data_IF_616324975378
#
_entry.id   IF_616324975378
#
_cell.length_a   1.000
_cell.length_b   1.000
_cell.length_c   1.000
_cell.angle_alpha   90.00
_cell.angle_beta   90.00
_cell.angle_gamma   90.00
#
_symmetry.space_group_name_H-M   'P 1'
#
loop_
_entity.id
_entity.type
_entity.pdbx_description
1 polymer ?
#
# COMPACT_ATOMS: atom_id res chain seq x y z
N UNK A 1 -12.34 -19.67 -10.54
CA UNK A 1 -11.94 -19.58 -9.16
C UNK A 1 -10.74 -19.08 -9.41
N UNK A 2 -10.79 -17.50 -9.49
CA UNK A 2 -9.65 -16.63 -9.15
C UNK A 2 -10.43 -14.92 -8.32
N UNK A 3 -12.01 -15.48 -8.56
CA UNK A 3 -12.61 -13.95 -7.96
C UNK A 3 -11.68 -13.68 -6.62
N UNK A 4 -11.63 -14.37 -5.82
CA UNK A 4 -11.18 -14.05 -4.02
C UNK A 4 -10.04 -13.95 -4.22
N UNK A 5 -9.12 -14.30 -4.98
CA UNK A 5 -7.22 -13.49 -5.42
C UNK A 5 -7.39 -12.35 -5.47
N UNK A 6 -8.24 -12.00 -7.13
CA UNK A 6 -8.31 -10.44 -7.72
C UNK A 6 -9.21 -9.56 -6.60
N UNK A 7 -10.28 -9.73 -6.09
CA UNK A 7 -10.76 -8.92 -4.90
C UNK A 7 -9.83 -8.44 -3.93
N UNK A 8 -8.62 -9.42 -3.44
CA UNK A 8 -8.19 -8.83 -2.42
C UNK A 8 -7.08 -8.22 -3.47
N UNK A 9 -6.93 -8.26 -4.56
CA UNK A 9 -5.69 -7.39 -4.76
C UNK A 9 -6.16 -5.78 -5.15
N UNK A 10 -7.20 -6.36 -5.17
CA UNK A 10 -8.30 -5.11 -5.95
C UNK A 10 -8.29 -4.18 -4.84
N UNK A 11 -8.96 -4.24 -4.13
CA UNK A 11 -8.87 -3.86 -2.41
C UNK A 11 -7.58 -3.17 -1.86
N UNK A 12 -6.63 -4.03 -2.08
CA UNK A 12 -5.54 -3.55 -1.57
C UNK A 12 -4.86 -2.50 -2.07
N UNK A 13 -5.02 -2.37 -3.49
CA UNK A 13 -4.76 -1.15 -4.51
C UNK A 13 -5.94 -0.13 -4.53
N UNK A 14 -6.77 -0.40 -4.12
CA UNK A 14 -7.79 0.72 -3.80
C UNK A 14 -6.86 1.09 -1.94
N UNK A 15 -7.06 0.43 -1.13
CA UNK A 15 -6.28 0.93 -0.36
C UNK A 15 -4.72 1.77 -0.21
N UNK A 16 -4.42 1.42 -1.22
CA UNK A 16 -3.04 2.17 -1.44
C UNK A 16 -3.10 3.43 -2.26
N UNK A 17 -4.27 3.49 -2.82
CA UNK A 17 -4.40 4.73 -3.83
C UNK A 17 -5.33 5.44 -3.04
N UNK A 18 -5.63 5.18 -2.28
CA UNK A 18 -6.57 6.05 -1.22
C UNK A 18 -5.63 6.73 -0.22
N UNK A 19 -6.18 7.82 -0.18
CA UNK A 19 -5.36 9.09 1.17
C UNK A 19 -5.94 8.94 2.36
N UNK A 20 -5.49 8.34 3.46
CA UNK A 20 -6.08 8.44 5.30
C UNK A 20 -7.02 9.86 5.22
N UNK A 21 -8.02 9.59 5.10
CA UNK A 21 -9.31 11.08 5.88
C UNK A 21 -9.58 11.57 4.71
N UNK A 22 -9.27 11.40 3.08
CA UNK A 22 -10.30 11.45 1.99
C UNK A 22 -11.96 10.83 2.16
N UNK A 23 -12.15 10.04 2.53
CA UNK A 23 -13.54 9.08 3.09
C UNK A 23 -14.24 9.72 4.25
N UNK A 24 -14.82 10.98 4.09
CA UNK A 24 -15.90 11.38 5.35
C UNK A 24 -15.97 10.59 6.24
N UNK A 25 -16.75 9.60 5.55
CA UNK A 25 -17.56 8.61 6.25
C UNK A 25 -16.36 7.35 6.51
N UNK A 26 -15.38 7.50 6.78
CA UNK A 26 -14.12 6.39 6.72
C UNK A 26 -12.75 7.27 6.69
N UNK A 27 -12.62 8.09 7.79
CA UNK A 27 -11.50 8.70 8.32
C UNK A 27 -10.17 7.85 8.42
N UNK A 28 -10.32 6.85 9.16
CA UNK A 28 -9.73 5.49 8.94
C UNK A 28 -8.95 5.20 7.84
N UNK A 29 -10.27 5.08 6.67
CA UNK A 29 -9.78 4.33 5.50
C UNK A 29 -8.70 5.07 4.65
N UNK A 30 -7.35 4.54 4.89
CA UNK A 30 -6.28 4.44 3.82
C UNK A 30 -4.82 4.92 4.21
N UNK A 31 -3.85 5.42 4.05
CA UNK A 31 -2.49 5.67 4.53
C UNK A 31 -1.92 6.99 4.33
N UNK A 32 -1.01 7.41 4.91
CA UNK A 32 0.03 8.84 4.76
C UNK A 32 0.34 8.44 3.31
N UNK A 33 -0.47 8.74 2.58
CA UNK A 33 0.76 8.39 1.22
C UNK A 33 1.39 9.68 0.85
N UNK A 34 0.71 10.83 0.95
CA UNK A 34 1.73 12.14 0.83
C UNK A 34 2.84 12.58 1.71
N UNK A 35 2.90 11.81 2.73
CA UNK A 35 4.14 11.82 3.11
C UNK A 35 4.92 11.45 2.40
N UNK A 36 5.08 10.14 1.79
CA UNK A 36 6.06 10.20 0.73
C UNK A 36 6.38 11.65 -0.35
N UNK A 37 5.53 12.10 -0.89
CA UNK A 37 5.81 13.24 -1.45
C UNK A 37 6.84 14.17 -1.13
N UNK A 38 6.74 14.09 0.65
CA UNK A 38 7.70 15.63 1.38
C UNK A 38 8.27 15.15 2.05
N UNK A 39 8.81 14.03 2.13
CA UNK A 39 10.18 13.11 3.13
C UNK A 39 10.94 12.42 2.06
N UNK A 40 12.04 12.60 2.05
CA UNK A 40 12.82 11.58 1.62
C UNK A 40 12.43 10.35 2.24
N UNK A 41 12.77 8.67 1.53
CA UNK A 41 12.69 7.72 2.14
C UNK A 41 13.35 7.38 2.44
N UNK A 42 13.58 7.82 4.06
CA UNK A 42 14.68 7.51 5.15
C UNK A 42 14.74 6.49 5.68
N UNK A 43 15.12 5.88 6.43
CA UNK A 43 14.79 4.07 6.99
C UNK A 43 14.15 4.04 8.34
N UNK A 44 14.09 5.05 9.14
CA UNK A 44 13.03 5.76 10.06
C UNK A 44 11.51 5.86 9.87
N UNK A 45 11.29 6.75 8.62
CA UNK A 45 10.11 7.10 7.58
C UNK A 45 9.88 5.92 6.86
N UNK A 46 10.52 4.80 6.06
CA UNK A 46 9.76 3.81 6.03
C UNK A 46 9.41 2.81 6.70
N UNK A 47 9.97 2.71 8.06
CA UNK A 47 9.27 2.04 9.04
C UNK A 47 8.13 2.70 9.56
N UNK A 48 8.25 3.57 9.94
CA UNK A 48 6.99 4.49 9.99
C UNK A 48 5.77 4.20 9.61
N UNK A 49 5.69 4.16 7.76
CA UNK A 49 4.91 4.30 6.88
C UNK A 49 4.40 2.56 6.68
N UNK A 50 5.68 1.84 7.16
CA UNK A 50 5.13 0.22 6.88
C UNK A 50 4.47 0.01 8.38
N UNK A 51 4.72 0.45 9.13
CA UNK A 51 3.68 -0.09 10.58
C UNK A 51 2.47 0.72 10.29
N UNK A 52 2.13 1.89 9.45
CA UNK A 52 0.65 2.59 9.16
C UNK A 52 -0.03 1.60 8.00
N UNK A 53 1.01 1.22 7.56
CA UNK A 53 0.09 0.12 6.08
C UNK A 53 0.08 -1.46 6.74
N UNK A 54 0.65 -1.57 7.55
CA UNK A 54 0.48 -3.07 8.41
C UNK A 54 -0.45 -2.72 9.03
N UNK A 55 -1.08 -2.01 9.40
CA UNK A 55 -2.00 -1.35 10.67
C UNK A 55 -3.50 -1.22 9.53
N UNK A 56 -3.33 -0.59 8.47
CA UNK A 56 -4.33 -0.35 7.87
C UNK A 56 -4.83 -1.72 6.89
N UNK A 57 -3.72 -2.71 6.62
CA UNK A 57 -4.30 -3.59 5.72
C UNK A 57 -4.78 -4.72 7.10
N UNK A 58 -4.42 -4.82 8.61
CA UNK A 58 -4.73 -5.66 9.13
C UNK A 58 -6.93 -5.48 9.42
N UNK A 59 -6.92 -4.26 9.22
CA UNK A 59 -8.12 -3.83 9.72
C UNK A 59 -8.99 -3.82 8.61
N UNK A 60 -8.57 -3.31 7.21
CA UNK A 60 -9.32 -3.02 6.21
C UNK A 60 -9.53 -4.68 5.52
N UNK A 61 -8.28 -5.27 5.21
CA UNK A 61 -7.64 -6.46 4.54
C UNK A 61 -8.00 -7.87 5.27
N UNK A 62 -8.70 -8.18 6.38
CA UNK A 62 -8.49 -9.52 7.12
C UNK A 62 -8.15 -10.79 6.88
N UNK A 63 -8.57 -10.97 5.34
CA UNK A 63 -8.72 -11.85 4.87
C UNK A 63 -7.21 -12.69 4.44
N UNK A 64 -6.03 -11.47 4.65
CA UNK A 64 -4.66 -11.73 4.16
C UNK A 64 -3.94 -11.62 5.47
N UNK A 65 -2.92 -12.21 5.25
CA UNK A 65 -1.60 -11.87 6.40
C UNK A 65 -0.81 -11.12 5.76
N UNK A 66 0.04 -10.22 6.27
CA UNK A 66 0.57 -9.38 5.54
C UNK A 66 2.41 -9.94 5.87
N UNK A 67 2.99 -9.88 5.13
CA UNK A 67 4.15 -11.17 5.99
C UNK A 67 5.61 -9.54 5.42
N UNK A 68 5.37 -8.77 5.02
CA UNK A 68 6.29 -8.17 4.51
C UNK A 68 5.99 -6.92 3.55
N UNK A 69 6.42 -5.43 3.87
CA UNK A 69 6.32 -4.23 3.32
C UNK A 69 7.81 -3.40 3.42
N UNK A 70 7.97 -3.42 1.41
CA UNK A 70 9.19 -3.10 1.36
C UNK A 70 8.44 -1.50 0.22
N UNK A 71 9.67 -0.80 0.70
CA UNK A 71 9.59 0.45 -0.57
C UNK A 71 10.61 1.10 -0.67
N UNK A 72 10.83 0.89 -2.57
CA UNK A 72 11.58 0.63 -3.23
C UNK A 72 11.63 2.01 -4.47
N UNK A 73 12.33 2.74 -4.30
CA UNK A 73 12.68 3.66 -4.95
C UNK A 73 13.42 3.31 -6.58
N UNK A 74 12.59 3.72 -7.59
CA UNK A 74 13.01 2.77 -8.95
C UNK A 74 14.28 3.52 -9.30
N UNK A 75 15.11 2.98 -9.68
CA UNK A 75 16.00 3.60 -10.32
C UNK A 75 16.34 4.01 -11.78
N UNK A 76 14.89 3.65 -12.44
CA UNK A 76 14.35 3.36 -13.69
C UNK A 76 13.94 4.65 -14.30
N UNK A 77 13.61 5.71 -13.41
CA UNK A 77 12.30 6.38 -13.57
C UNK A 77 12.37 7.48 -12.00
N UNK A 78 13.09 8.84 -12.23
CA UNK A 78 12.94 9.76 -11.21
C UNK A 78 11.81 10.30 -10.68
N UNK A 79 12.04 9.73 -9.42
CA UNK A 79 10.12 10.09 -8.90
C UNK A 79 9.06 9.16 -8.84
N UNK A 80 9.56 7.61 -9.07
CA UNK A 80 8.95 6.83 -9.00
C UNK A 80 9.00 5.82 -7.75
N UNK A 81 8.17 5.32 -6.97
CA UNK A 81 8.24 4.37 -5.75
C UNK A 81 7.88 3.31 -5.77
N UNK A 82 8.16 2.15 -5.76
CA UNK A 82 7.37 1.09 -5.70
C UNK A 82 7.25 0.35 -4.24
N UNK A 83 5.86 -0.02 -4.11
CA UNK A 83 5.21 -0.06 -2.53
C UNK A 83 5.56 -1.82 -3.17
N UNK A 84 6.04 -2.70 -2.18
CA UNK A 84 6.04 -4.11 -2.64
C UNK A 84 5.28 -4.73 -1.39
N UNK A 85 4.21 -5.47 -1.62
CA UNK A 85 3.77 -6.06 -0.45
C UNK A 85 3.53 -7.69 -0.64
N UNK A 86 4.52 -8.13 0.26
CA UNK A 86 4.40 -9.82 0.46
C UNK A 86 3.08 -10.20 1.65
N UNK A 87 2.31 -11.31 1.13
CA UNK A 87 0.87 -11.58 1.89
C UNK A 87 0.81 -12.76 1.65
N UNK A 88 0.17 -13.68 2.67
CA UNK A 88 -0.88 -14.64 2.61
C UNK A 88 -1.98 -14.86 2.50
N UNK A 89 -2.47 -15.60 1.35
CA UNK A 89 -4.11 -15.63 1.69
C UNK A 89 -4.71 -16.58 2.66
N UNK A 90 -5.20 -16.11 3.81
CA UNK A 90 -6.02 -17.00 4.88
C UNK A 90 -6.46 -18.03 4.20
N UNK A 91 -6.94 -17.77 3.00
CA UNK A 91 -8.00 -18.82 2.76
C UNK A 91 -7.97 -20.18 2.10
N UNK A 92 -6.70 -19.79 1.30
CA UNK A 92 -6.17 -20.59 0.17
C UNK A 92 -4.61 -20.98 1.06
N UNK A 93 -4.16 -20.44 1.53
CA UNK A 93 -2.71 -20.54 2.38
C UNK A 93 -1.60 -20.34 1.02
N UNK A 94 -2.14 -19.52 0.44
CA UNK A 94 -1.50 -18.98 -0.93
C UNK A 94 -0.32 -17.91 -0.59
N UNK A 95 0.60 -18.11 -1.26
CA UNK A 95 1.67 -16.66 -0.94
C UNK A 95 1.67 -15.98 -2.40
N UNK A 96 1.43 -14.72 -2.09
CA UNK A 96 1.01 -13.89 -3.33
C UNK A 96 1.71 -12.72 -3.08
N UNK A 97 2.25 -11.49 -3.72
CA UNK A 97 2.77 -10.40 -3.47
C UNK A 97 2.01 -9.55 -4.82
N UNK A 98 1.90 -8.52 -4.40
CA UNK A 98 1.38 -7.22 -4.96
C UNK A 98 2.59 -5.80 -5.00
N UNK A 99 2.97 -5.33 -6.14
CA UNK A 99 3.82 -4.49 -6.58
C UNK A 99 3.06 -3.06 -6.86
N UNK A 100 2.64 -2.11 -6.54
CA UNK A 100 2.11 -0.96 -6.79
C UNK A 100 3.07 0.47 -6.65
N UNK A 101 3.61 0.79 -8.54
CA UNK A 101 3.82 1.79 -8.56
C UNK A 101 3.26 3.45 -7.81
N UNK A 102 3.85 3.86 -7.50
CA UNK A 102 3.51 5.08 -6.77
C UNK A 102 4.50 6.44 -7.22
N UNK A 103 4.04 7.40 -8.09
CA UNK A 103 4.85 8.63 -8.97
C UNK A 103 4.39 9.46 -7.85
N UNK A 104 5.23 10.24 -7.52
CA UNK A 104 5.72 11.13 -7.13
C UNK A 104 5.18 12.94 -7.55
N UNK A 105 5.26 12.23 -9.01
CA UNK A 105 4.52 13.25 -9.77
C UNK A 105 2.92 13.74 -9.42
N UNK A 106 2.24 12.27 -9.73
CA UNK A 106 0.55 12.29 -9.50
C UNK A 106 0.24 13.25 -8.25
N UNK A 107 0.93 14.83 -8.13
CA UNK A 107 0.40 15.42 -7.14
C UNK A 107 -0.13 16.72 -7.91
N UNK A 108 -0.28 16.36 -9.48
CA UNK A 108 -0.73 17.53 -10.66
C UNK A 108 -1.80 16.84 -11.23
N UNK A 109 -2.30 16.13 -11.23
CA UNK A 109 -3.66 15.34 -11.70
C UNK A 109 -5.09 15.67 -10.62
N UNK A 110 -5.02 17.03 -10.05
CA UNK A 110 -6.74 17.41 -10.32
C UNK A 110 -6.74 19.48 -10.80
#
# INVERSE_FOLDING_TARGET
MADAEEDIRQSLTILLSTELGERVMRPTFGWKRNALLFEPLSTTFATYLKRELETAILFYEPRIDLNRVSFEVSTSVEGLIEIRLDYTIRTTNSRSNLVYPFYLDEANLV
#
